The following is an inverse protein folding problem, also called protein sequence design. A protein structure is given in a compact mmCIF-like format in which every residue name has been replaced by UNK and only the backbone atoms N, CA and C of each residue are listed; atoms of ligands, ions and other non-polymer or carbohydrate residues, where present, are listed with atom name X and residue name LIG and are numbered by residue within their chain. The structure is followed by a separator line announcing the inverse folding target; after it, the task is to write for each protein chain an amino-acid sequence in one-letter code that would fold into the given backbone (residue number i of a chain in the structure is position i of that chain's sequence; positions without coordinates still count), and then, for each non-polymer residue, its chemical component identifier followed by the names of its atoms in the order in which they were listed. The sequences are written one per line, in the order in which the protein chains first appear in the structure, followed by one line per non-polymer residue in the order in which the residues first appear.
data_IF_387887164361
#
_entry.id   IF_387887164361
#
_cell.length_a   1.000
_cell.length_b   1.000
_cell.length_c   1.000
_cell.angle_alpha   90.00
_cell.angle_beta   90.00
_cell.angle_gamma   90.00
#
_symmetry.space_group_name_H-M   'P 1'
#
loop_
_entity.id
_entity.type
_entity.pdbx_description
1 polymer ?
#
# COMPACT_ATOMS: atom_id res chain seq x y z
N UNK A 1 -1.79 16.26 1.97
CA UNK A 1 -3.41 15.22 1.31
C UNK A 1 -2.12 13.49 1.04
N UNK A 2 -2.62 13.01 1.68
CA UNK A 2 -1.85 11.45 2.60
C UNK A 2 -1.78 10.74 0.76
N UNK A 3 -0.10 10.50 0.87
CA UNK A 3 0.83 9.98 -0.04
C UNK A 3 0.01 8.63 0.41
N UNK A 4 -0.59 7.72 -0.41
CA UNK A 4 -0.67 6.60 -0.61
C UNK A 4 -0.09 5.62 -1.73
N UNK A 5 0.63 4.91 -1.27
CA UNK A 5 1.67 4.21 -2.51
C UNK A 5 1.38 2.55 -2.21
N UNK A 6 0.67 1.78 -3.18
CA UNK A 6 0.53 0.11 -3.54
C UNK A 6 1.27 -0.04 -4.39
N UNK A 7 1.99 -0.73 -4.45
CA UNK A 7 3.00 -2.08 -5.06
C UNK A 7 2.02 -3.06 -5.14
N UNK A 8 1.37 -3.36 -6.66
CA UNK A 8 0.59 -4.91 -7.16
C UNK A 8 1.03 -5.58 -7.94
N UNK A 9 0.40 -6.31 -8.54
CA UNK A 9 0.69 -6.98 -9.90
C UNK A 9 -0.98 -7.03 -10.23
N UNK A 10 -0.72 -7.69 -11.63
CA UNK A 10 -2.06 -7.80 -12.65
C UNK A 10 -2.91 -8.37 -12.14
N UNK A 11 -2.40 -9.70 -11.41
CA UNK A 11 -3.41 -11.29 -10.83
C UNK A 11 -2.88 -11.06 -9.41
N UNK A 12 -3.91 -10.53 -8.24
CA UNK A 12 -3.52 -10.34 -6.95
C UNK A 12 -4.71 -10.09 -6.70
N UNK A 13 -5.76 -10.77 -5.90
CA UNK A 13 -7.12 -10.43 -5.24
C UNK A 13 -6.47 -9.61 -4.03
N UNK A 14 -5.36 -9.95 -3.40
CA UNK A 14 -5.27 -9.16 -2.09
C UNK A 14 -4.93 -7.88 -2.55
N UNK A 15 -4.33 -7.19 -3.88
CA UNK A 15 -3.93 -6.23 -3.99
C UNK A 15 -5.32 -5.38 -4.57
N UNK A 16 -6.59 -5.99 -5.35
CA UNK A 16 -8.02 -5.49 -5.20
C UNK A 16 -8.16 -5.16 -4.15
N UNK A 17 -8.32 -6.38 -2.98
CA UNK A 17 -8.53 -6.10 -1.67
C UNK A 17 -8.52 -4.49 -0.79
N UNK A 18 -7.16 -4.53 -0.98
CA UNK A 18 -6.32 -3.40 -0.72
C UNK A 18 -6.64 -1.76 -1.51
N UNK A 19 -7.42 -2.13 -2.86
CA UNK A 19 -7.65 -1.17 -3.34
C UNK A 19 -9.14 -0.24 -3.30
N UNK A 20 -10.19 -1.78 -3.06
CA UNK A 20 -11.25 -1.71 -2.48
C UNK A 20 -11.55 -1.23 -0.99
N UNK A 21 -10.66 -1.51 -0.35
CA UNK A 21 -10.66 -0.73 0.77
C UNK A 21 -10.58 0.94 1.32
N UNK A 22 -9.70 1.40 0.25
CA UNK A 22 -9.19 2.43 0.29
C UNK A 22 -10.25 3.28 -0.31
N UNK A 23 -10.74 2.87 -1.57
CA UNK A 23 -11.76 3.39 -2.52
C UNK A 23 -13.01 3.51 -1.45
N UNK A 24 -13.46 2.37 -0.40
CA UNK A 24 -14.80 2.20 0.76
C UNK A 24 -14.19 3.69 1.27
N UNK A 25 -13.37 3.92 1.39
CA UNK A 25 -12.72 5.20 2.88
C UNK A 25 -12.95 6.26 1.77
N UNK A 26 -13.32 7.01 0.61
CA UNK A 26 -12.71 7.83 -0.36
C UNK A 26 -11.42 8.26 -0.07
N UNK A 27 -10.26 7.03 -0.29
CA UNK A 27 -8.93 7.89 -0.45
C UNK A 27 -8.27 7.50 -1.63
N UNK A 28 -7.78 8.45 -2.09
CA UNK A 28 -6.47 8.10 -3.69
C UNK A 28 -5.61 7.73 -3.15
N UNK A 29 -5.19 6.96 -4.22
CA UNK A 29 -3.92 5.95 -3.97
C UNK A 29 -2.97 6.00 -5.48
N UNK A 30 -1.59 6.16 -5.29
CA UNK A 30 -0.71 5.78 -6.14
C UNK A 30 -0.42 3.98 -6.32
N UNK A 31 -0.36 3.94 -7.24
CA UNK A 31 -0.47 2.41 -7.85
C UNK A 31 0.80 1.84 -8.73
N UNK A 32 1.68 1.41 -8.51
CA UNK A 32 2.65 0.82 -9.32
C UNK A 32 2.52 -0.63 -9.43
N UNK A 33 2.70 -1.40 -10.82
CA UNK A 33 2.85 -2.10 -11.04
C UNK A 33 4.00 -2.86 -11.22
N UNK A 34 4.69 -3.54 -10.14
CA UNK A 34 5.84 -4.29 -10.50
C UNK A 34 6.31 -5.33 -11.58
N UNK A 35 4.93 -6.20 -12.08
CA UNK A 35 4.73 -7.05 -12.92
C UNK A 35 4.74 -6.40 -14.65
N UNK A 36 5.13 -4.93 -14.86
CA UNK A 36 5.13 -4.42 -15.71
C UNK A 36 6.63 -3.75 -15.95
N UNK A 37 7.22 -3.36 -14.35
CA UNK A 37 8.75 -2.64 -14.70
C UNK A 37 9.18 -3.60 -13.96
N UNK A 38 10.29 -4.36 -14.03
CA UNK A 38 11.10 -4.78 -13.53
C UNK A 38 12.27 -3.51 -12.25
N UNK A 39 12.13 -2.46 -12.94
CA UNK A 39 13.15 -1.77 -11.84
C UNK A 39 11.99 -1.11 -10.64
N UNK A 40 10.85 -1.12 -10.64
CA UNK A 40 9.47 -0.86 -9.85
C UNK A 40 9.85 -2.06 -9.03
N UNK A 41 9.76 -3.31 -9.67
CA UNK A 41 10.06 -4.65 -8.50
C UNK A 41 11.35 -4.02 -7.65
N UNK A 42 12.86 -4.08 -8.20
CA UNK A 42 13.72 -3.62 -7.43
C UNK A 42 13.39 -2.46 -6.35
N UNK A 43 13.19 -1.01 -6.88
CA UNK A 43 12.64 -0.41 -5.53
C UNK A 43 11.44 -0.52 -4.97
N UNK A 44 10.54 -1.41 -4.92
CA UNK A 44 10.24 -2.07 -4.13
C UNK A 44 10.74 -3.10 -3.11
N UNK A 45 11.41 -3.94 -3.88
CA UNK A 45 12.37 -4.77 -2.33
C UNK A 45 13.15 -3.87 -1.94
N UNK A 46 13.86 -2.93 -2.37
CA UNK A 46 14.50 -2.16 -1.58
C UNK A 46 14.02 -0.95 -0.27
N UNK A 47 12.74 -0.82 -0.93
CA UNK A 47 11.91 -0.38 -0.28
C UNK A 47 11.18 -1.04 1.55
N UNK A 48 10.69 -2.04 0.72
CA UNK A 48 9.45 -2.94 1.80
C UNK A 48 10.43 -4.15 2.46
N UNK A 49 11.29 -4.35 1.76
CA UNK A 49 12.52 -5.42 2.51
C UNK A 49 11.83 -6.61 2.36
N UNK A 50 10.77 -6.56 1.27
CA UNK A 50 9.69 -8.13 1.21
C UNK A 50 9.59 -7.88 -0.33
N UNK A 51 9.15 -9.59 -0.59
CA UNK A 51 8.43 -9.81 -1.66
C UNK A 51 7.57 -9.95 -2.52
N UNK A 52 6.33 -9.78 -1.37
CA UNK A 52 5.13 -10.40 -1.38
C UNK A 52 4.55 -8.94 -2.23
N UNK A 53 3.70 -9.05 -2.90
CA UNK A 53 2.43 -8.17 -2.97
C UNK A 53 1.41 -8.31 -2.29
N UNK A 54 0.25 -7.46 -1.77
CA UNK A 54 0.54 -5.86 -2.02
C UNK A 54 1.38 -5.25 -1.24
N UNK A 55 2.12 -4.28 -1.50
CA UNK A 55 3.37 -3.74 -0.30
C UNK A 55 2.66 -2.11 -0.50
N UNK A 56 2.14 -1.47 0.69
CA UNK A 56 1.73 -0.59 1.10
C UNK A 56 2.07 0.71 1.97
N UNK A 57 2.39 1.30 1.45
CA UNK A 57 3.13 2.65 1.44
C UNK A 57 1.94 4.01 2.25
N UNK A 58 2.06 4.68 3.30
CA UNK A 58 1.64 5.95 3.97
C UNK A 58 2.47 6.77 4.41
N UNK A 59 2.33 8.37 3.60
CA UNK A 59 3.10 9.08 3.72
C UNK A 59 4.57 8.57 4.11
N UNK A 60 5.21 7.62 3.10
CA UNK A 60 6.41 6.82 3.30
C UNK A 60 7.12 5.80 3.94
N UNK A 61 5.70 5.90 5.16
CA UNK A 61 5.86 4.67 6.01
C UNK A 61 5.37 3.44 5.43
N UNK A 62 6.34 2.22 5.45
CA UNK A 62 5.75 0.95 5.34
C UNK A 62 4.82 0.66 6.09
N UNK A 63 3.33 0.35 5.44
CA UNK A 63 2.36 -0.61 6.36
C UNK A 63 2.51 -1.80 6.15
N UNK A 64 2.99 -2.80 5.03
CA UNK A 64 3.30 -3.98 4.73
C UNK A 64 1.88 -4.58 3.83
N UNK A 65 1.97 -5.65 4.21
CA UNK A 65 0.64 -6.20 3.37
C UNK A 65 -1.05 -5.61 3.47
N UNK A 66 -1.55 -6.26 2.73
CA UNK A 66 -3.57 -6.24 2.99
C UNK A 66 -3.64 -6.35 4.70
N UNK A 67 -3.20 -7.58 5.31
CA UNK A 67 -3.79 -7.47 6.61
C UNK A 67 -3.06 -6.80 7.38
N UNK A 68 -2.10 -6.09 7.10
CA UNK A 68 -1.33 -5.37 7.74
C UNK A 68 -2.07 -4.10 7.90
N UNK A 69 -2.76 -4.02 6.45
CA UNK A 69 -3.59 -2.43 6.45
C UNK A 69 -4.76 -2.45 7.42
N UNK A 70 -5.18 -3.70 6.78
CA UNK A 70 -6.58 -3.61 7.67
C UNK A 70 -6.36 -4.12 9.30
N UNK A 71 -5.39 -4.76 9.89
CA UNK A 71 -4.78 -4.68 11.27
C UNK A 71 -4.80 -3.24 11.84
N UNK A 72 -4.20 -2.42 10.97
CA UNK A 72 -3.65 -1.44 11.47
C UNK A 72 -5.31 -0.41 11.12
N UNK A 73 -5.95 -0.43 10.61
CA UNK A 73 -7.04 0.33 10.74
C UNK A 73 -8.38 -0.01 11.54
N UNK A 74 -8.27 -1.20 11.63
CA UNK A 74 -9.00 -2.39 13.65
C UNK A 74 -8.59 -1.82 14.54
N UNK A 75 -6.96 -1.48 14.41
CA UNK A 75 -6.30 -0.61 15.56
C UNK A 75 -6.64 0.76 15.72
N UNK A 76 -7.36 1.24 14.66
CA UNK A 76 -7.18 2.78 15.37
C UNK A 76 -6.76 3.31 14.51
N UNK A 77 -5.39 3.16 13.69
CA UNK A 77 -4.01 3.83 13.75
C UNK A 77 -4.15 4.20 12.61
N UNK A 78 -4.88 3.82 11.21
CA UNK A 78 -4.49 3.88 9.98
C UNK A 78 -5.16 5.46 10.06
N UNK A 79 -6.06 6.14 10.23
CA UNK A 79 -6.39 7.26 10.21
C UNK A 79 -5.54 8.78 10.37
N UNK A 80 -5.03 8.13 11.93
CA UNK A 80 -4.10 9.18 12.14
C UNK A 80 -2.75 8.98 11.31
N UNK A 81 -2.39 7.81 10.35
CA UNK A 81 -1.44 7.92 9.79
C UNK A 81 -1.30 8.71 8.51
N UNK A 82 -2.79 8.77 8.28
CA UNK A 82 -3.09 9.68 6.90
C UNK A 82 -3.25 10.90 7.18
N UNK A 83 -2.98 11.36 8.69
CA UNK A 83 -2.89 12.81 9.18
C UNK A 83 -1.65 13.11 9.28
N UNK A 84 -0.17 12.24 9.87
CA UNK A 84 1.02 12.67 9.85
C UNK A 84 1.37 12.96 8.47
N UNK A 85 1.76 14.41 8.37
CA UNK A 85 2.25 15.13 7.28
C UNK A 85 4.05 15.11 7.89
N UNK A 86 4.44 14.98 7.17
CA UNK A 86 6.36 14.44 7.00
C UNK A 86 7.07 16.52 7.35
#
# INVERSE_FOLDING_TARGET
MADILIYSTAICPYCVAAKNFLKAKGLDWHEVRIDLDPAARAEMLAKAQRTSVPQIFVNGTHVGGFDDLVALDRAGRFIPLLEQNP
#
